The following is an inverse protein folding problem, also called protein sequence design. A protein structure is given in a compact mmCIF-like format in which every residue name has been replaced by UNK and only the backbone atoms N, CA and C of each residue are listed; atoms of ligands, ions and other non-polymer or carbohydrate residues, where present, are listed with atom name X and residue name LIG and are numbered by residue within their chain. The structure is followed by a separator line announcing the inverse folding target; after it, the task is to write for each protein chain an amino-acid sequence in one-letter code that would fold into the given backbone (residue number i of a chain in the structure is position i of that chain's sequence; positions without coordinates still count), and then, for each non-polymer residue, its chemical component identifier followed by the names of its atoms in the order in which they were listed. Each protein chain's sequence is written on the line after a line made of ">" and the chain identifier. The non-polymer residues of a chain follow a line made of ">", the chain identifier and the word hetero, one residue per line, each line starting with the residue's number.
data_IF_937224045303
#
_entry.id   IF_937224045303
#
_cell.length_a   1.000
_cell.length_b   1.000
_cell.length_c   1.000
_cell.angle_alpha   90.00
_cell.angle_beta   90.00
_cell.angle_gamma   90.00
#
_symmetry.space_group_name_H-M   'P 1'
#
loop_
_entity.id
_entity.type
_entity.pdbx_description
1 polymer ?
#
# COMPACT_ATOMS: atom_id res chain seq x y z
N UNK A 1 5.05 -8.36 -51.72
CA UNK A 1 4.61 -7.89 -50.68
C UNK A 1 5.21 -8.25 -49.30
N UNK A 2 5.68 -7.81 -48.31
CA UNK A 2 6.51 -8.13 -46.81
C UNK A 2 5.71 -7.66 -45.93
N UNK A 3 4.49 -8.52 -45.35
CA UNK A 3 3.53 -8.29 -44.27
C UNK A 3 4.54 -7.90 -43.14
N UNK A 4 4.70 -6.77 -42.51
CA UNK A 4 5.26 -6.30 -41.32
C UNK A 4 4.28 -6.91 -40.38
N UNK A 5 5.04 -7.69 -39.44
CA UNK A 5 4.74 -8.21 -38.36
C UNK A 5 4.58 -7.66 -37.07
N UNK A 6 3.45 -6.46 -37.40
CA UNK A 6 3.42 -5.78 -35.64
C UNK A 6 3.90 -6.53 -34.64
N UNK A 7 4.64 -6.47 -33.81
CA UNK A 7 5.37 -7.10 -32.74
C UNK A 7 4.61 -6.64 -31.82
N UNK A 8 3.49 -7.76 -31.01
CA UNK A 8 2.10 -7.51 -30.16
C UNK A 8 3.49 -7.12 -28.59
N UNK A 9 3.62 -5.87 -28.36
CA UNK A 9 3.96 -5.60 -27.06
C UNK A 9 2.86 -6.13 -26.52
N UNK A 10 3.26 -6.58 -25.11
CA UNK A 10 2.28 -7.03 -24.40
C UNK A 10 2.09 -5.99 -23.36
N UNK A 11 1.65 -4.95 -22.81
CA UNK A 11 1.31 -3.42 -22.61
C UNK A 11 0.39 -4.07 -20.93
N UNK A 12 0.82 -4.58 -19.71
CA UNK A 12 -0.20 -4.81 -18.73
C UNK A 12 -0.46 -3.12 -18.16
N UNK A 13 -1.91 -3.03 -18.16
CA UNK A 13 -2.58 -2.24 -17.49
C UNK A 13 -3.47 -2.56 -16.28
N UNK A 14 -3.48 -2.13 -15.35
CA UNK A 14 -4.13 -2.39 -14.19
C UNK A 14 -5.49 -1.09 -14.35
N UNK A 15 -6.63 -2.14 -13.99
CA UNK A 15 -7.54 -1.30 -13.92
C UNK A 15 -8.80 -2.10 -12.80
N UNK A 16 -9.64 -0.80 -12.72
CA UNK A 16 -10.57 -1.54 -11.65
C UNK A 16 -11.74 -2.27 -12.42
N UNK A 17 -12.66 -3.13 -11.57
CA UNK A 17 -13.53 -3.35 -12.13
C UNK A 17 -14.64 -2.55 -12.93
N UNK A 18 -14.78 -1.09 -12.73
CA UNK A 18 -15.97 0.26 -12.74
C UNK A 18 -15.54 0.66 -14.34
N UNK A 19 -14.12 0.09 -14.85
CA UNK A 19 -13.25 0.84 -15.67
C UNK A 19 -14.30 -0.34 -17.31
N UNK A 20 -13.99 -1.67 -16.42
CA UNK A 20 -14.17 -1.73 -17.49
C UNK A 20 -16.09 -2.00 -18.15
N UNK A 21 -17.02 -2.08 -16.82
CA UNK A 21 -18.04 -1.43 -17.16
C UNK A 21 -18.35 -0.15 -17.56
N UNK A 22 -17.92 0.58 -17.68
CA UNK A 22 -17.42 2.08 -18.54
C UNK A 22 -16.86 2.07 -20.23
N UNK A 23 -15.98 1.01 -19.82
CA UNK A 23 -15.53 0.76 -21.28
C UNK A 23 -16.87 -0.43 -22.08
N UNK A 24 -17.90 -0.85 -21.83
CA UNK A 24 -18.34 -1.70 -21.89
C UNK A 24 -19.45 -1.04 -22.78
N UNK A 25 -20.15 0.17 -22.92
CA UNK A 25 -20.63 1.24 -23.49
C UNK A 25 -20.98 1.10 -25.31
N UNK A 26 -21.49 0.79 -25.96
CA UNK A 26 -21.82 0.22 -27.02
C UNK A 26 -22.49 1.47 -27.64
N UNK A 27 -22.16 1.94 -28.78
CA UNK A 27 -22.43 3.16 -29.47
C UNK A 27 -22.44 2.92 -30.93
N UNK A 28 -22.77 2.59 -31.68
CA UNK A 28 -23.27 2.38 -33.40
C UNK A 28 -21.72 2.34 -34.11
N UNK A 29 -21.50 2.98 -35.32
CA UNK A 29 -20.67 3.61 -36.11
C UNK A 29 -19.27 4.16 -35.66
N UNK A 30 -19.41 4.79 -34.82
CA UNK A 30 -18.66 5.57 -34.13
C UNK A 30 -17.45 4.31 -32.94
N UNK A 31 -15.86 5.15 -33.02
CA UNK A 31 -15.06 4.35 -32.40
C UNK A 31 -16.02 4.11 -30.66
N UNK A 32 -15.75 3.16 -30.09
CA UNK A 32 -16.39 3.00 -28.72
C UNK A 32 -15.24 3.27 -28.01
N UNK A 33 -15.76 3.33 -26.78
CA UNK A 33 -14.77 4.02 -25.41
C UNK A 33 -13.74 2.82 -25.38
N UNK A 34 -14.00 1.88 -25.20
CA UNK A 34 -12.45 0.88 -25.54
C UNK A 34 -12.03 1.26 -26.86
N UNK A 35 -12.00 1.24 -28.05
CA UNK A 35 -11.46 1.40 -29.03
C UNK A 35 -10.64 2.69 -28.96
N UNK A 36 -11.05 4.05 -28.19
CA UNK A 36 -10.48 5.00 -28.06
C UNK A 36 -9.06 5.03 -27.07
N UNK A 37 -9.95 4.13 -26.13
CA UNK A 37 -8.56 3.94 -25.38
C UNK A 37 -7.48 2.97 -25.76
N UNK A 38 -7.54 2.08 -26.90
CA UNK A 38 -6.79 1.31 -27.49
C UNK A 38 -5.90 2.53 -28.54
N UNK A 39 -6.78 3.34 -29.11
CA UNK A 39 -5.87 3.98 -29.74
C UNK A 39 -5.32 4.99 -29.38
N UNK A 40 -5.41 5.84 -27.78
CA UNK A 40 -4.53 6.45 -26.75
C UNK A 40 -3.29 5.72 -26.67
N UNK A 41 -3.30 4.60 -26.13
CA UNK A 41 -2.33 3.45 -25.83
C UNK A 41 -1.57 3.79 -27.26
N UNK A 42 -1.87 3.23 -28.69
CA UNK A 42 -0.75 2.89 -29.38
C UNK A 42 -0.24 4.13 -29.93
N UNK A 43 -1.01 5.00 -29.67
CA UNK A 43 -0.39 6.38 -29.79
C UNK A 43 0.82 6.77 -28.70
N UNK A 44 0.58 6.12 -27.77
CA UNK A 44 1.30 7.21 -26.85
C UNK A 44 2.69 5.95 -26.54
N UNK A 45 2.42 4.80 -27.07
CA UNK A 45 3.50 3.49 -27.08
C UNK A 45 4.40 4.06 -28.99
N UNK A 46 3.70 4.73 -29.62
CA UNK A 46 4.22 5.37 -30.61
C UNK A 46 5.09 6.81 -30.31
N UNK A 47 4.87 7.50 -29.18
CA UNK A 47 5.28 8.31 -29.21
C UNK A 47 4.51 9.44 -30.21
N UNK A 48 3.44 9.28 -30.49
CA UNK A 48 2.54 10.14 -31.40
C UNK A 48 2.79 11.63 -31.10
N UNK A 49 3.12 12.27 -31.94
CA UNK A 49 2.80 14.35 -32.47
C UNK A 49 1.77 14.18 -33.17
N UNK A 50 0.55 15.24 -32.80
CA UNK A 50 -0.19 15.04 -33.72
C UNK A 50 0.56 16.11 -34.87
N UNK A 51 0.44 16.36 -36.31
CA UNK A 51 0.84 17.26 -37.18
C UNK A 51 0.88 18.57 -37.29
N UNK A 52 -0.27 19.13 -36.57
CA UNK A 52 -0.09 20.42 -36.34
C UNK A 52 0.92 20.73 -35.07
N UNK A 53 1.44 20.49 -34.12
CA UNK A 53 2.26 20.52 -32.99
C UNK A 53 3.37 20.29 -33.34
N UNK A 54 4.04 19.44 -34.40
CA UNK A 54 6.03 18.79 -35.03
C UNK A 54 6.75 20.15 -34.75
N UNK A 55 6.50 21.17 -34.88
CA UNK A 55 7.08 22.03 -35.15
C UNK A 55 7.48 22.88 -33.59
N UNK A 56 6.69 22.40 -32.71
CA UNK A 56 7.15 23.04 -31.50
C UNK A 56 8.04 22.22 -30.18
N UNK A 57 9.06 21.39 -30.55
CA UNK A 57 10.44 20.91 -30.06
C UNK A 57 9.89 20.12 -28.98
N UNK A 58 8.75 19.81 -28.41
CA UNK A 58 8.54 18.97 -27.18
C UNK A 58 9.09 17.61 -26.88
N UNK A 59 10.13 16.96 -26.56
CA UNK A 59 10.45 15.42 -26.30
C UNK A 59 9.72 15.15 -25.59
N UNK A 60 8.76 14.29 -25.77
CA UNK A 60 7.93 13.26 -25.54
C UNK A 60 8.53 11.67 -24.73
N UNK A 61 8.37 11.70 -23.31
CA UNK A 61 8.95 10.92 -22.73
C UNK A 61 8.29 9.26 -23.46
N UNK A 62 8.62 8.32 -22.62
CA UNK A 62 7.63 7.07 -23.03
C UNK A 62 6.49 7.06 -22.23
N UNK A 63 5.88 6.34 -23.22
CA UNK A 63 4.34 6.75 -23.07
C UNK A 63 3.52 7.54 -23.51
N UNK A 64 4.04 8.68 -23.92
CA UNK A 64 3.49 9.99 -23.90
C UNK A 64 3.00 10.00 -25.89
N UNK A 65 2.29 10.67 -25.77
CA UNK A 65 1.65 11.35 -26.94
C UNK A 65 1.15 12.88 -26.54
N UNK A 66 1.50 13.50 -27.82
CA UNK A 66 1.15 14.90 -27.90
C UNK A 66 -0.22 14.78 -28.86
N UNK A 67 -1.61 15.50 -28.36
CA UNK A 67 -2.34 15.38 -29.24
C UNK A 67 -3.25 16.73 -29.22
N UNK A 68 -4.36 17.02 -30.15
CA UNK A 68 -5.29 17.75 -29.66
C UNK A 68 -6.87 17.53 -29.35
N UNK A 69 -7.35 18.02 -28.82
CA UNK A 69 -9.09 17.74 -28.42
C UNK A 69 -9.63 17.56 -30.26
N UNK A 70 -9.21 18.38 -30.88
CA UNK A 70 -10.07 18.55 -32.41
C UNK A 70 -9.19 17.25 -33.05
N UNK A 71 -8.08 17.19 -32.90
CA UNK A 71 -7.45 15.99 -33.50
C UNK A 71 -8.60 14.77 -33.39
N UNK A 72 -8.61 14.17 -31.96
CA UNK A 72 -8.85 12.87 -31.60
C UNK A 72 -10.98 13.08 -31.90
N UNK A 73 -11.43 14.40 -31.74
CA UNK A 73 -12.71 14.80 -32.02
C UNK A 73 -12.91 13.96 -33.39
N UNK A 74 -12.37 14.47 -34.22
CA UNK A 74 -12.10 14.57 -36.05
C UNK A 74 -12.15 12.64 -36.10
N UNK A 75 -10.92 12.49 -35.51
CA UNK A 75 -10.47 10.59 -35.31
C UNK A 75 -11.39 10.01 -35.18
N UNK A 76 -11.76 9.74 -33.63
CA UNK A 76 -12.82 8.97 -32.71
C UNK A 76 -14.77 9.39 -33.40
N UNK A 77 -14.70 10.52 -34.22
CA UNK A 77 -16.31 10.66 -34.52
C UNK A 77 -16.85 11.16 -33.44
N UNK A 78 -16.18 11.82 -32.39
CA UNK A 78 -16.71 11.78 -31.26
C UNK A 78 -17.17 13.31 -30.91
N UNK A 79 -18.12 14.28 -30.40
CA UNK A 79 -18.04 15.59 -29.92
C UNK A 79 -16.55 16.02 -28.94
N UNK A 80 -16.10 17.17 -29.02
CA UNK A 80 -15.11 17.51 -28.52
C UNK A 80 -15.15 17.57 -26.86
N UNK A 81 -16.80 17.33 -26.52
CA UNK A 81 -17.12 17.40 -25.04
C UNK A 81 -16.84 16.12 -24.17
N UNK A 82 -17.72 14.96 -25.20
CA UNK A 82 -17.39 13.25 -25.17
C UNK A 82 -15.85 13.31 -25.12
N UNK A 83 -15.19 13.91 -25.81
CA UNK A 83 -13.41 13.77 -26.02
C UNK A 83 -13.14 14.00 -24.24
N UNK A 84 -13.42 15.48 -24.03
CA UNK A 84 -12.71 15.75 -22.99
C UNK A 84 -13.51 14.75 -21.90
N UNK A 85 -15.04 14.61 -21.64
CA UNK A 85 -15.57 14.13 -20.44
C UNK A 85 -14.84 12.20 -20.38
N UNK A 86 -14.93 12.05 -21.44
CA UNK A 86 -14.07 10.36 -21.64
C UNK A 86 -12.29 10.72 -20.76
N UNK A 87 -11.80 11.08 -21.37
CA UNK A 87 -10.30 11.70 -20.89
C UNK A 87 -9.98 12.42 -19.32
N UNK A 88 -11.70 12.81 -18.70
CA UNK A 88 -11.81 13.36 -17.57
C UNK A 88 -11.76 12.04 -16.62
N UNK A 89 -12.38 11.17 -17.03
CA UNK A 89 -13.13 9.82 -16.37
C UNK A 89 -11.82 8.89 -16.80
N UNK A 90 -11.11 8.92 -17.61
CA UNK A 90 -9.79 7.89 -17.69
C UNK A 90 -8.95 8.75 -16.66
N UNK A 91 -8.91 9.86 -16.43
CA UNK A 91 -7.74 10.63 -15.78
C UNK A 91 -8.09 9.84 -13.94
N UNK A 92 -9.72 10.21 -13.49
CA UNK A 92 -9.68 9.52 -12.39
C UNK A 92 -9.92 8.12 -11.88
N UNK A 93 -9.87 7.20 -13.05
CA UNK A 93 -9.49 6.18 -13.12
C UNK A 93 -7.49 5.20 -13.03
N UNK A 94 -6.89 6.77 -13.21
CA UNK A 94 -5.66 6.60 -12.72
C UNK A 94 -5.38 6.10 -13.82
N UNK A 95 -5.85 6.05 -15.44
CA UNK A 95 -4.86 5.36 -16.73
C UNK A 95 -4.86 5.70 -17.46
N UNK A 96 -4.17 7.45 -16.99
CA UNK A 96 -3.30 8.45 -17.76
C UNK A 96 -3.69 9.42 -16.99
N UNK A 97 -2.32 10.05 -17.54
CA UNK A 97 -2.44 11.64 -16.39
C UNK A 97 -1.96 12.36 -18.06
N UNK A 98 -2.19 13.62 -17.64
CA UNK A 98 -2.71 15.22 -19.04
C UNK A 98 -1.50 16.25 -18.53
N UNK A 99 -1.10 16.79 -19.21
CA UNK A 99 -0.44 18.06 -19.20
C UNK A 99 -0.97 18.75 -19.95
N UNK A 100 -2.15 19.62 -19.44
CA UNK A 100 -3.37 20.40 -20.46
C UNK A 100 -1.67 21.68 -21.12
N UNK A 101 -2.15 22.17 -22.06
CA UNK A 101 -1.15 23.25 -22.53
C UNK A 101 -2.08 24.74 -23.63
N UNK A 102 -2.32 25.42 -23.53
CA UNK A 102 -3.00 26.35 -24.66
C UNK A 102 -4.15 25.70 -25.44
N UNK A 103 -3.71 25.22 -26.42
CA UNK A 103 -4.35 24.53 -27.30
C UNK A 103 -4.07 22.92 -27.81
N UNK A 104 -3.60 22.03 -26.39
CA UNK A 104 -2.94 20.75 -27.14
C UNK A 104 -2.82 19.99 -25.73
N UNK A 105 -2.73 19.11 -25.83
CA UNK A 105 -2.66 17.75 -24.10
C UNK A 105 -1.82 17.15 -24.40
N UNK A 106 -1.07 16.47 -23.93
CA UNK A 106 -0.02 15.64 -23.40
C UNK A 106 -0.48 14.71 -22.70
N UNK A 107 -0.72 13.54 -23.32
CA UNK A 107 -1.25 12.23 -22.78
C UNK A 107 -0.02 11.15 -22.42
N UNK A 108 0.11 11.02 -20.81
CA UNK A 108 0.84 10.16 -20.56
C UNK A 108 0.36 8.60 -20.19
N UNK A 109 0.53 7.57 -20.86
CA UNK A 109 -0.92 6.71 -20.93
C UNK A 109 -0.16 5.85 -19.29
N UNK A 110 -0.71 5.48 -17.94
CA UNK A 110 0.08 4.36 -17.16
C UNK A 110 0.34 2.77 -17.48
N UNK A 111 1.44 2.84 -18.53
CA UNK A 111 1.45 1.24 -19.04
C UNK A 111 2.89 0.77 -18.07
N UNK A 112 2.46 -0.29 -17.24
CA UNK A 112 3.57 -1.30 -16.58
C UNK A 112 4.56 -1.54 -17.71
N UNK A 113 5.76 -1.14 -17.82
CA UNK A 113 6.51 -1.70 -18.90
C UNK A 113 7.67 -2.62 -18.07
N UNK A 114 7.11 -4.10 -19.18
CA UNK A 114 7.88 -5.00 -18.21
C UNK A 114 9.69 -5.13 -19.73
N UNK A 115 9.78 -3.87 -19.85
CA UNK A 115 11.29 -4.18 -20.34
C UNK A 115 12.20 -2.89 -19.79
N UNK A 116 12.42 -3.21 -18.28
CA UNK A 116 13.76 -2.81 -17.20
C UNK A 116 14.24 -4.11 -17.02
N UNK A 117 15.32 -4.83 -17.93
CA UNK A 117 16.30 -5.78 -17.34
C UNK A 117 16.81 -5.01 -16.78
N UNK A 118 16.94 -4.21 -16.14
CA UNK A 118 18.27 -4.13 -14.25
C UNK A 118 17.59 -5.16 -13.48
N UNK A 119 17.62 -6.46 -13.37
CA UNK A 119 17.10 -7.57 -12.54
C UNK A 119 16.33 -7.43 -12.18
N UNK A 120 15.51 -8.39 -11.96
CA UNK A 120 14.18 -9.36 -10.86
C UNK A 120 14.64 -8.56 -9.37
N UNK A 121 14.84 -7.46 -9.35
CA UNK A 121 14.37 -6.47 -7.82
C UNK A 121 13.80 -5.16 -8.10
N UNK A 122 12.84 -5.15 -8.71
CA UNK A 122 11.95 -3.98 -8.23
C UNK A 122 11.45 -4.12 -6.99
N UNK A 123 12.19 -4.53 -5.63
CA UNK A 123 11.89 -3.98 -4.84
C UNK A 123 11.43 -2.25 -5.22
N UNK A 124 10.33 -1.52 -5.28
CA UNK A 124 10.46 -0.45 -4.36
C UNK A 124 11.36 -0.30 -3.47
N UNK A 125 11.98 0.55 -3.23
CA UNK A 125 13.18 0.84 -2.17
C UNK A 125 12.19 0.86 -1.05
N UNK A 126 12.12 -0.05 -0.53
CA UNK A 126 10.44 -0.33 0.66
C UNK A 126 11.58 0.58 1.67
N UNK A 127 10.68 1.53 2.18
CA UNK A 127 11.94 2.43 3.51
C UNK A 127 11.64 0.75 4.72
N UNK A 128 12.77 0.70 5.32
CA UNK A 128 13.30 -0.27 6.08
C UNK A 128 12.05 -1.14 7.18
N UNK A 129 11.29 -0.12 7.80
CA UNK A 129 10.39 -0.58 7.89
C UNK A 129 9.01 -1.19 7.21
N UNK A 130 9.59 -0.60 6.15
CA UNK A 130 8.16 -1.61 5.27
C UNK A 130 8.91 -3.13 5.01
N UNK A 131 10.10 -3.24 4.08
CA UNK A 131 10.58 -4.45 4.22
C UNK A 131 10.60 -5.14 5.49
N UNK A 132 10.60 -4.78 6.68
CA UNK A 132 10.59 -5.09 8.30
C UNK A 132 9.10 -5.99 8.11
N UNK A 133 8.37 -4.85 8.36
CA UNK A 133 6.73 -5.19 8.14
C UNK A 133 6.43 -6.51 7.33
N UNK A 134 6.87 -6.46 6.07
CA UNK A 134 6.89 -7.59 5.55
C UNK A 134 7.12 -8.60 5.57
N UNK A 135 8.41 -8.95 5.88
CA UNK A 135 9.18 -10.18 6.42
C UNK A 135 8.17 -10.49 7.56
N UNK A 136 8.17 -9.86 9.01
CA UNK A 136 6.98 -10.13 10.17
C UNK A 136 6.12 -10.64 9.52
N UNK A 137 5.15 -10.33 8.77
CA UNK A 137 3.59 -10.50 8.33
C UNK A 137 3.42 -12.19 8.08
N UNK A 138 4.98 -12.75 7.74
CA UNK A 138 4.89 -14.23 7.70
C UNK A 138 5.24 -14.67 8.58
N UNK A 139 5.90 -14.54 9.43
CA UNK A 139 6.21 -14.53 11.00
C UNK A 139 4.78 -14.70 11.82
N UNK A 140 4.19 -13.34 11.70
CA UNK A 140 2.80 -13.35 12.77
C UNK A 140 1.66 -14.44 12.24
N UNK A 141 1.91 -14.80 11.00
CA UNK A 141 0.92 -15.58 10.52
C UNK A 141 1.52 -16.99 10.81
N UNK A 142 2.69 -17.29 11.41
CA UNK A 142 3.34 -18.38 11.56
C UNK A 142 3.85 -19.29 10.39
N UNK A 143 4.21 -18.86 8.96
CA UNK A 143 4.60 -19.53 8.36
C UNK A 143 5.97 -19.21 8.24
N UNK A 144 6.91 -18.47 9.01
CA UNK A 144 7.90 -18.54 9.02
C UNK A 144 8.30 -18.50 10.74
N UNK A 145 9.46 -19.62 11.35
CA UNK A 145 10.08 -19.81 12.77
C UNK A 145 10.83 -18.46 13.11
N UNK A 146 10.99 -18.29 14.36
CA UNK A 146 11.56 -17.47 14.91
C UNK A 146 13.33 -17.20 14.93
N UNK A 147 13.64 -18.65 14.50
CA UNK A 147 14.91 -17.92 14.28
C UNK A 147 15.27 -17.48 12.94
N UNK A 148 14.41 -17.96 11.83
CA UNK A 148 14.64 -17.77 10.84
C UNK A 148 14.34 -15.66 10.19
N UNK A 149 13.44 -15.05 11.46
CA UNK A 149 12.78 -14.23 11.26
C UNK A 149 14.00 -13.27 11.86
N UNK A 150 14.39 -13.91 12.44
CA UNK A 150 15.14 -13.37 13.97
C UNK A 150 16.55 -12.91 12.43
N UNK A 151 17.27 -13.95 11.55
CA UNK A 151 18.38 -13.89 10.81
C UNK A 151 18.20 -12.37 9.69
N UNK A 152 16.38 -12.59 9.29
CA UNK A 152 15.62 -11.31 8.48
C UNK A 152 16.03 -10.43 8.59
N UNK A 153 15.68 -10.10 9.75
CA UNK A 153 15.23 -8.68 10.25
C UNK A 153 16.91 -8.22 10.36
N UNK A 154 18.01 -9.28 11.00
CA UNK A 154 19.02 -8.78 11.27
C UNK A 154 19.79 -8.23 9.94
N UNK A 155 19.63 -9.18 8.85
CA UNK A 155 20.38 -8.82 7.45
C UNK A 155 19.67 -7.34 6.68
N UNK A 156 18.26 -7.18 7.27
CA UNK A 156 17.44 -5.83 7.00
C UNK A 156 17.90 -4.61 7.69
N UNK A 157 18.59 -5.17 8.87
CA UNK A 157 19.28 -4.10 9.30
C UNK A 157 20.35 -3.68 8.85
N UNK A 158 21.09 -4.69 9.02
CA UNK A 158 22.49 -4.74 8.05
C UNK A 158 22.51 -3.74 7.24
N UNK A 159 21.76 -4.22 6.22
CA UNK A 159 21.87 -3.69 4.76
C UNK A 159 21.19 -1.85 5.09
N UNK A 160 20.42 -1.57 5.91
CA UNK A 160 19.84 -0.28 5.99
C UNK A 160 21.28 0.67 6.81
N UNK A 161 21.88 -0.13 6.92
CA UNK A 161 23.53 0.21 8.45
C UNK A 161 24.39 0.24 6.92
N UNK A 162 24.86 -0.17 5.79
CA UNK A 162 25.61 -0.58 4.50
C UNK A 162 25.20 0.68 3.74
N UNK A 163 23.78 0.56 3.98
CA UNK A 163 23.10 2.15 2.89
C UNK A 163 23.17 3.72 3.36
N UNK A 164 23.80 3.36 5.03
CA UNK A 164 23.61 4.69 5.44
C UNK A 164 25.22 5.31 5.23
N UNK A 165 25.71 3.97 4.72
CA UNK A 165 27.68 4.45 4.93
C UNK A 165 27.97 3.94 6.40
N UNK A 166 27.30 3.62 7.16
CA UNK A 166 27.60 3.27 8.56
C UNK A 166 28.47 2.01 8.65
N UNK A 167 30.15 2.31 9.09
CA UNK A 167 30.90 0.95 9.08
C UNK A 167 30.00 0.35 10.61
N UNK A 168 29.92 -1.00 10.65
CA UNK A 168 28.99 -1.58 11.62
C UNK A 168 30.13 -2.78 12.27
N UNK A 169 30.51 -1.58 13.05
CA UNK A 169 31.87 -2.35 14.23
C UNK A 169 30.92 -2.42 15.32
N UNK A 170 30.03 -4.09 14.99
CA UNK A 170 29.67 -4.83 15.93
C UNK A 170 30.84 -5.23 17.18
N UNK A 171 30.91 -5.71 18.27
CA UNK A 171 31.70 -6.44 19.05
C UNK A 171 31.26 -8.01 18.53
N UNK A 172 32.03 -8.43 18.17
CA UNK A 172 31.86 -9.79 18.66
C UNK A 172 31.00 -10.46 19.45
N UNK A 173 30.49 -11.87 19.62
CA UNK A 173 29.09 -11.96 20.89
C UNK A 173 30.20 -12.57 22.14
N UNK A 174 31.22 -12.70 22.20
CA UNK A 174 32.13 -12.92 22.81
C UNK A 174 33.15 -12.55 23.58
N UNK A 175 32.79 -10.72 23.33
CA UNK A 175 32.93 -10.01 24.16
C UNK A 175 32.93 -9.45 25.34
N UNK A 176 33.02 -10.41 26.73
CA UNK A 176 32.26 -9.39 27.97
C UNK A 176 33.49 -8.17 28.00
N UNK A 177 32.15 -7.20 27.54
CA UNK A 177 32.74 -5.60 27.60
C UNK A 177 31.70 -4.93 27.86
N UNK A 178 30.69 -4.74 28.86
CA UNK A 178 30.14 -3.34 28.72
C UNK A 178 31.04 -2.42 28.95
N UNK A 179 30.73 -1.41 28.13
CA UNK A 179 30.98 0.22 29.02
C UNK A 179 30.16 0.74 27.91
N UNK A 180 29.22 1.54 28.98
CA UNK A 180 28.28 2.79 28.24
C UNK A 180 27.65 2.98 26.64
N UNK A 181 26.89 2.64 26.68
CA UNK A 181 26.16 3.38 25.39
C UNK A 181 25.47 4.75 25.06
N UNK A 182 26.71 5.32 25.77
CA UNK A 182 26.25 7.26 25.87
C UNK A 182 27.23 8.22 25.04
N UNK A 183 28.50 7.94 24.21
CA UNK A 183 29.11 8.60 23.28
C UNK A 183 29.52 7.92 21.78
N UNK A 184 29.08 8.40 21.01
CA UNK A 184 29.41 8.17 20.10
C UNK A 184 28.74 7.27 19.10
N UNK A 185 27.17 7.43 19.27
CA UNK A 185 26.19 6.55 18.30
C UNK A 185 25.81 7.47 17.15
N UNK A 186 26.24 6.84 15.65
CA UNK A 186 25.53 7.60 14.81
C UNK A 186 24.30 7.67 14.63
N UNK A 187 23.98 9.08 14.61
CA UNK A 187 23.06 9.65 14.85
C UNK A 187 21.39 8.97 13.78
N UNK A 188 21.93 8.17 12.54
CA UNK A 188 21.71 7.17 11.78
C UNK A 188 21.30 5.96 11.93
N UNK A 189 22.40 5.46 12.57
CA UNK A 189 22.38 4.02 13.21
C UNK A 189 21.54 3.70 14.53
N UNK A 190 21.30 5.33 15.29
CA UNK A 190 20.10 4.92 16.11
C UNK A 190 18.74 4.64 15.27
N UNK A 191 18.46 5.55 14.65
CA UNK A 191 17.11 5.83 13.95
C UNK A 191 16.88 4.42 13.07
N UNK A 192 17.53 4.07 12.25
CA UNK A 192 17.63 2.71 11.82
C UNK A 192 17.71 1.24 12.88
N UNK A 193 18.13 1.70 14.30
CA UNK A 193 17.88 0.03 15.07
C UNK A 193 16.33 0.83 15.70
N UNK A 194 15.93 1.97 15.78
CA UNK A 194 14.56 2.04 16.51
C UNK A 194 13.55 1.88 15.55
N UNK A 195 13.71 2.04 13.97
CA UNK A 195 12.69 1.61 13.22
C UNK A 195 12.12 0.25 13.50
N UNK A 196 13.88 -0.46 13.49
CA UNK A 196 13.66 -2.23 13.69
C UNK A 196 12.67 -2.88 15.39
N UNK A 197 12.94 -2.05 16.14
CA UNK A 197 12.79 -2.39 17.30
C UNK A 197 11.24 -1.85 17.14
N UNK A 198 10.36 -0.84 16.95
CA UNK A 198 9.17 -0.53 16.44
C UNK A 198 8.60 -1.50 15.63
N UNK A 199 8.83 -1.90 14.49
CA UNK A 199 8.36 -3.12 13.89
C UNK A 199 8.38 -4.03 14.51
N UNK A 200 9.61 -4.55 15.30
CA UNK A 200 9.48 -5.92 15.74
C UNK A 200 8.33 -6.04 17.20
N UNK A 201 8.96 -5.33 17.70
CA UNK A 201 7.70 -5.10 19.20
C UNK A 201 6.46 -5.02 18.69
N UNK A 202 5.89 -4.23 17.82
CA UNK A 202 4.28 -3.99 17.28
C UNK A 202 3.98 -5.53 16.46
N UNK A 203 5.29 -6.69 15.67
CA UNK A 203 4.70 -7.59 15.13
C UNK A 203 4.26 -8.59 16.09
N UNK A 204 5.57 -8.27 17.70
CA UNK A 204 5.10 -9.48 18.76
C UNK A 204 4.16 -9.30 19.14
N UNK A 205 3.52 -8.13 19.31
CA UNK A 205 2.36 -7.96 20.30
C UNK A 205 1.36 -8.41 19.22
N UNK A 206 1.04 -8.16 18.06
CA UNK A 206 -0.08 -8.95 16.86
C UNK A 206 0.43 -10.44 16.46
N UNK A 207 1.10 -11.18 16.94
CA UNK A 207 1.27 -12.23 16.99
C UNK A 207 0.93 -13.11 18.27
N UNK A 208 1.05 -12.25 19.42
CA UNK A 208 0.29 -12.17 20.71
C UNK A 208 -0.92 -12.59 20.45
N UNK A 209 -1.89 -11.75 19.93
CA UNK A 209 -2.91 -11.36 19.93
C UNK A 209 -3.81 -12.42 18.61
N UNK A 210 -3.20 -12.67 17.39
CA UNK A 210 -3.40 -13.93 16.71
C UNK A 210 -3.77 -15.02 17.40
N UNK A 211 -3.03 -15.23 18.68
CA UNK A 211 -3.35 -16.40 19.46
C UNK A 211 -5.66 -16.51 20.19
N UNK A 212 -5.88 -15.27 20.02
CA UNK A 212 -7.32 -14.86 20.05
C UNK A 212 -8.04 -15.02 19.25
N UNK A 213 -7.52 -15.36 17.77
CA UNK A 213 -8.53 -15.72 16.81
C UNK A 213 -9.84 -16.72 17.07
N UNK A 214 -9.17 -17.72 17.69
CA UNK A 214 -10.70 -18.71 17.52
C UNK A 214 -11.20 -18.45 19.13
N UNK A 215 -11.00 -17.59 19.94
CA UNK A 215 -11.86 -16.63 20.68
C UNK A 215 -13.44 -16.55 20.27
N UNK A 216 -14.68 -16.57 20.95
CA UNK A 216 -15.80 -16.26 20.43
C UNK A 216 -15.50 -14.60 20.63
N UNK A 217 -16.47 -14.26 19.74
CA UNK A 217 -16.18 -12.52 19.61
C UNK A 217 -18.02 -12.09 20.09
N UNK A 218 -18.59 -12.88 20.22
CA UNK A 218 -20.13 -12.57 20.52
C UNK A 218 -20.37 -11.61 21.26
N UNK A 219 -20.01 -12.31 22.61
CA UNK A 219 -20.40 -11.83 23.82
C UNK A 219 -19.90 -10.42 23.79
N UNK A 220 -19.11 -9.69 23.05
CA UNK A 220 -18.70 -8.30 22.87
C UNK A 220 -19.21 -7.71 22.11
N UNK A 221 -20.09 -8.43 21.10
CA UNK A 221 -21.15 -7.48 20.08
C UNK A 221 -22.61 -7.66 21.39
N UNK A 222 -22.91 -8.75 21.96
CA UNK A 222 -23.81 -8.27 22.84
C UNK A 222 -24.03 -7.42 23.84
N UNK A 223 -22.51 -7.37 24.50
CA UNK A 223 -22.24 -5.78 25.22
C UNK A 223 -22.40 -4.60 24.91
N UNK A 224 -22.28 -4.47 23.74
CA UNK A 224 -22.61 -3.62 22.66
C UNK A 224 -24.28 -2.88 22.29
N UNK A 225 -24.71 -4.25 22.18
CA UNK A 225 -26.34 -4.23 21.97
C UNK A 225 -26.98 -3.88 23.26
N UNK A 226 -27.01 -4.78 24.30
CA UNK A 226 -27.91 -5.33 25.56
C UNK A 226 -27.00 -4.05 26.75
N UNK A 227 -25.95 -3.72 27.18
CA UNK A 227 -25.60 -2.84 27.90
C UNK A 227 -25.39 -1.79 27.51
N UNK A 228 -24.89 -0.88 26.49
CA UNK A 228 -24.57 -0.35 25.77
C UNK A 228 -25.24 -0.02 25.33
N UNK A 229 -26.47 -0.21 24.54
CA UNK A 229 -27.67 0.30 23.91
C UNK A 229 -27.65 0.54 22.56
N UNK A 230 -26.05 0.37 22.14
CA UNK A 230 -25.70 1.10 21.05
C UNK A 230 -24.99 2.05 20.98
N UNK A 231 -25.00 2.51 22.16
CA UNK A 231 -23.66 4.03 22.31
C UNK A 231 -21.92 3.54 21.85
N UNK A 232 -22.12 4.12 20.83
CA UNK A 232 -20.29 4.54 20.49
C UNK A 232 -19.79 4.83 21.50
N UNK A 233 -19.89 5.52 22.34
CA UNK A 233 -19.03 6.69 22.62
C UNK A 233 -18.74 6.16 23.91
N UNK A 234 -19.86 5.58 24.81
CA UNK A 234 -19.39 4.12 25.89
C UNK A 234 -18.52 3.06 25.34
N UNK A 235 -18.65 2.27 23.75
CA UNK A 235 -17.81 1.41 23.39
C UNK A 235 -16.60 1.85 23.26
N UNK A 236 -16.41 3.21 23.04
CA UNK A 236 -15.01 4.04 22.57
C UNK A 236 -13.81 4.26 24.45
N UNK A 237 -14.89 3.98 25.55
CA UNK A 237 -14.51 4.55 26.63
C UNK A 237 -14.13 3.03 27.42
N UNK A 238 -15.16 2.51 27.30
CA UNK A 238 -14.69 0.73 27.51
C UNK A 238 -14.10 0.31 26.75
N UNK A 239 -13.44 0.47 25.78
CA UNK A 239 -12.54 -0.43 25.07
C UNK A 239 -11.07 0.48 25.40
N UNK A 240 -11.34 1.27 25.43
CA UNK A 240 -9.61 2.21 26.51
C UNK A 240 -9.31 1.62 27.40
N UNK A 241 -10.83 1.15 28.21
CA UNK A 241 -10.51 0.86 29.65
C UNK A 241 -10.05 -0.84 29.34
N UNK A 242 -10.90 -1.49 28.63
CA UNK A 242 -10.05 -3.13 28.93
C UNK A 242 -8.45 -3.00 28.38
N UNK A 243 -8.31 -2.19 27.40
CA UNK A 243 -7.37 -2.20 26.74
C UNK A 243 -6.30 -1.89 27.59
N UNK A 244 -6.56 -0.89 28.29
CA UNK A 244 -5.63 -0.68 29.32
C UNK A 244 -5.31 -1.17 30.38
N UNK A 245 -6.51 -1.89 30.91
CA UNK A 245 -6.31 -3.14 31.77
C UNK A 245 -5.84 -4.42 31.59
N UNK A 246 -5.37 -4.37 30.23
CA UNK A 246 -4.77 -5.38 29.56
C UNK A 246 -3.65 -5.02 29.38
N UNK A 247 -2.87 -4.15 29.46
CA UNK A 247 -1.31 -3.67 28.94
C UNK A 247 -0.51 -2.97 30.62
N UNK A 248 -1.95 -2.46 31.17
CA UNK A 248 -1.43 -1.88 32.74
C UNK A 248 -1.36 -2.68 33.53
N UNK A 249 -0.72 -4.23 33.76
CA UNK A 249 -0.71 -5.21 34.68
C UNK A 249 -0.66 -4.60 35.98
N UNK A 250 0.19 -4.17 36.23
CA UNK A 250 0.50 -3.44 37.64
C UNK A 250 0.25 -2.17 38.22
N UNK A 251 -0.45 -1.28 37.71
CA UNK A 251 -0.90 0.27 37.75
C UNK A 251 -2.17 0.13 38.88
N UNK A 252 -2.22 0.12 40.06
CA UNK A 252 -3.63 -0.27 40.91
C UNK A 252 -4.22 0.57 40.96
N UNK A 253 -3.60 2.07 40.56
CA UNK A 253 -4.35 3.09 41.94
C UNK A 253 -4.70 4.67 41.19
N UNK A 254 -4.91 4.37 39.79
CA UNK A 254 -5.56 5.70 39.17
C UNK A 254 -6.35 4.87 37.85
N UNK A 255 -7.51 4.24 37.99
CA UNK A 255 -8.32 4.10 36.86
C UNK A 255 -9.70 4.75 37.40
N UNK A 256 -10.23 5.32 36.35
CA UNK A 256 -12.09 5.66 36.65
C UNK A 256 -12.59 5.21 36.74
N UNK A 257 -12.29 3.45 36.91
CA UNK A 257 -13.46 2.52 37.46
C UNK A 257 -13.37 1.75 38.79
N UNK A 258 -14.30 1.82 39.38
CA UNK A 258 -14.74 1.04 40.82
C UNK A 258 -13.66 -0.23 40.59
N UNK A 259 -13.89 -1.31 41.75
CA UNK A 259 -13.52 -2.47 41.54
C UNK A 259 -14.72 -3.75 40.61
N UNK A 260 -15.58 -2.90 41.37
CA UNK A 260 -16.45 -4.15 40.33
C UNK A 260 -16.69 -4.04 39.03
N UNK A 261 -16.66 -2.48 38.33
CA UNK A 261 -16.66 -2.40 37.46
C UNK A 261 -15.28 -3.20 36.33
N UNK A 262 -14.08 -2.97 37.11
CA UNK A 262 -13.06 -3.59 36.85
C UNK A 262 -13.00 -5.05 36.68
N UNK A 263 -13.53 -5.81 37.59
CA UNK A 263 -14.29 -7.13 37.49
C UNK A 263 -14.90 -7.33 36.15
N UNK A 264 -15.91 -6.75 35.81
CA UNK A 264 -16.72 -6.95 34.90
C UNK A 264 -15.84 -6.80 33.70
N UNK A 265 -15.37 -5.85 33.26
CA UNK A 265 -14.62 -5.35 32.30
C UNK A 265 -13.60 -6.50 31.87
N UNK A 266 -13.24 -7.46 32.85
CA UNK A 266 -11.63 -8.38 32.49
C UNK A 266 -12.95 -9.77 32.34
N UNK A 267 -14.45 -9.65 32.01
CA UNK A 267 -14.99 -10.40 31.47
C UNK A 267 -15.03 -10.65 30.21
N UNK A 268 -14.55 -9.36 30.25
CA UNK A 268 -14.81 -8.81 27.97
C UNK A 268 -13.42 -8.86 27.53
N UNK A 269 -12.24 -9.60 28.04
CA UNK A 269 -11.19 -9.34 27.85
C UNK A 269 -10.77 -10.46 26.69
N UNK A 270 -11.07 -11.70 26.86
CA UNK A 270 -11.32 -12.60 25.70
C UNK A 270 -12.11 -12.36 24.63
N UNK A 271 -13.54 -12.36 24.58
CA UNK A 271 -14.45 -11.57 23.25
C UNK A 271 -14.19 -10.16 22.72
N UNK A 272 -13.13 -9.24 23.65
CA UNK A 272 -12.32 -8.49 22.85
C UNK A 272 -11.41 -8.90 22.14
N UNK A 273 -9.92 -9.33 22.58
CA UNK A 273 -9.12 -9.74 21.97
C UNK A 273 -9.66 -10.59 20.68
N UNK A 274 -10.37 -11.39 20.76
CA UNK A 274 -11.24 -12.11 19.58
C UNK A 274 -11.44 -11.26 18.79
N UNK A 275 -12.39 -10.15 19.31
CA UNK A 275 -12.84 -9.15 18.11
C UNK A 275 -11.46 -8.00 17.44
N UNK A 276 -10.72 -7.74 18.26
CA UNK A 276 -9.41 -7.37 17.60
C UNK A 276 -8.37 -8.00 16.87
N UNK A 277 -8.71 -9.44 16.99
CA UNK A 277 -7.53 -10.75 16.42
C UNK A 277 -8.05 -10.73 14.89
N UNK A 278 -9.43 -10.90 14.73
CA UNK A 278 -10.15 -10.88 13.71
C UNK A 278 -10.20 -9.74 13.10
N UNK A 279 -10.09 -8.13 12.93
CA UNK A 279 -9.63 -7.16 12.59
C UNK A 279 -7.98 -7.24 11.98
N UNK A 280 -7.76 -8.30 13.40
CA UNK A 280 -6.38 -8.19 12.16
C UNK A 280 -5.97 -9.09 10.91
N UNK A 281 -6.66 -10.15 10.92
CA UNK A 281 -6.90 -11.16 10.30
C UNK A 281 -7.56 -10.98 8.29
N UNK A 282 -8.29 -9.74 8.72
CA UNK A 282 -9.19 -9.17 7.58
C UNK A 282 -7.88 -8.49 7.15
N UNK A 283 -6.65 -7.67 7.62
CA UNK A 283 -5.86 -6.92 6.92
C UNK A 283 -4.43 -7.46 6.26
N UNK A 284 -4.59 -9.03 6.48
CA UNK A 284 -3.86 -9.73 5.92
C UNK A 284 -4.44 -10.19 4.98
N UNK A 285 -5.84 -10.37 4.75
CA UNK A 285 -6.37 -10.70 3.57
C UNK A 285 -6.37 -10.39 2.54
N UNK A 286 -6.65 -8.92 2.62
CA UNK A 286 -6.79 -7.88 1.46
C UNK A 286 -5.34 -7.50 1.38
N UNK A 287 -4.17 -8.19 1.37
CA UNK A 287 -3.20 -7.75 0.89
C UNK A 287 -2.29 -8.79 -0.06
N UNK A 288 -3.27 -10.09 -0.54
CA UNK A 288 -2.74 -11.04 -0.81
C UNK A 288 -3.13 -10.83 -2.55
#
# INVERSE_FOLDING_TARGET
>A
MKMKTKQKIAVPILADREVFDYLKEKVGERKTKTEAFCDLLDKSLAGFVSPFLRNKGYELQPNQCHVTVSDLSSEWHWHRATVRSFLDVMEEFGLLNRIRLSKSVIITMTVQTSQSTESCNGQKKLNLAEQLREALSDWIIGKVSLDEIGIKCEQLVRRAMDEAGICDSCPSPDSITRINPAADDDERAVKIRMVALECITFAAIQRALRKSRFDDSAEFMDYFRLELYGDWTGLIATSKGIAGLILDVDRDENSDYDEDDREFLKTLFKPFLAFAAKAQEATYQIGG
#
